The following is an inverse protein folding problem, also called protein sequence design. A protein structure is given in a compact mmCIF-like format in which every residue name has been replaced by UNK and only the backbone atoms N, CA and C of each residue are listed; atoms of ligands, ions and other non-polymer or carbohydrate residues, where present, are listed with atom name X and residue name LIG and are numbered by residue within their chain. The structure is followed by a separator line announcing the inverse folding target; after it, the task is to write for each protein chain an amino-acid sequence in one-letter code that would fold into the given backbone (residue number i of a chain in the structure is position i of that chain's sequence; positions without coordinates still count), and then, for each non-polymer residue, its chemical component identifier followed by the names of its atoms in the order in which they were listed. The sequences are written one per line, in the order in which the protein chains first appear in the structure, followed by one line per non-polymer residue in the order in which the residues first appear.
data_IF_836279518144
#
_entry.id   IF_836279518144
#
_cell.length_a   1.000
_cell.length_b   1.000
_cell.length_c   1.000
_cell.angle_alpha   90.00
_cell.angle_beta   90.00
_cell.angle_gamma   90.00
#
_symmetry.space_group_name_H-M   'P 1'
#
loop_
_entity.id
_entity.type
_entity.pdbx_description
1 polymer ?
#
# COMPACT_ATOMS: atom_id res chain seq x y z
N UNK A 1 3.69 -8.05 30.69
CA UNK A 1 3.21 -8.49 29.00
C UNK A 1 3.31 -7.27 28.19
N UNK A 2 3.88 -5.93 27.91
CA UNK A 2 3.67 -5.24 27.22
C UNK A 2 4.70 -5.42 26.29
N UNK A 3 4.55 -6.24 24.82
CA UNK A 3 5.71 -6.21 23.74
C UNK A 3 5.23 -7.12 22.50
N UNK A 4 4.59 -8.03 22.56
CA UNK A 4 4.21 -8.59 21.49
C UNK A 4 3.19 -7.58 20.65
N UNK A 5 2.00 -6.96 20.80
CA UNK A 5 1.18 -6.36 20.17
C UNK A 5 1.95 -5.04 19.31
N UNK A 6 2.61 -4.60 19.65
CA UNK A 6 3.33 -2.76 19.14
C UNK A 6 4.27 -3.94 18.21
N UNK A 7 4.90 -5.16 18.35
CA UNK A 7 5.34 -5.86 17.45
C UNK A 7 5.17 -6.37 16.20
N UNK A 8 3.80 -6.60 16.76
CA UNK A 8 3.06 -7.24 15.66
C UNK A 8 2.16 -6.17 14.46
N UNK A 9 2.13 -5.26 15.51
CA UNK A 9 1.32 -3.99 14.59
C UNK A 9 2.58 -3.43 13.77
N UNK A 10 3.97 -3.66 14.36
CA UNK A 10 5.05 -2.82 13.16
C UNK A 10 5.09 -3.89 11.98
N UNK A 11 5.15 -4.84 11.84
CA UNK A 11 6.05 -6.06 11.15
C UNK A 11 4.11 -5.91 10.27
N UNK A 12 2.73 -5.57 10.51
CA UNK A 12 1.63 -5.96 9.80
C UNK A 12 2.13 -4.38 8.84
N UNK A 13 2.10 -3.23 10.17
CA UNK A 13 2.73 -1.64 8.48
C UNK A 13 3.92 -2.30 7.62
N UNK A 14 4.57 -2.55 8.16
CA UNK A 14 5.72 -2.99 7.41
C UNK A 14 5.58 -3.84 6.12
N UNK A 15 4.99 -5.02 6.30
CA UNK A 15 4.34 -5.50 4.96
C UNK A 15 3.78 -5.13 4.12
N UNK A 16 2.59 -3.81 5.17
CA UNK A 16 1.41 -3.03 4.01
C UNK A 16 2.54 -2.01 3.19
N UNK A 17 3.95 -1.56 4.29
CA UNK A 17 4.16 -0.38 3.13
C UNK A 17 4.92 -1.40 1.84
N UNK A 18 5.45 -2.22 1.93
CA UNK A 18 6.46 -3.00 1.37
C UNK A 18 5.17 -3.52 -0.36
N UNK A 19 4.15 -3.90 0.44
CA UNK A 19 2.86 -4.10 -0.89
C UNK A 19 2.99 -2.79 -1.86
N UNK A 20 2.67 -1.75 -0.99
CA UNK A 20 2.62 -0.97 -1.56
C UNK A 20 3.58 -0.16 -2.32
N UNK A 21 4.38 -0.56 -1.82
CA UNK A 21 5.71 0.21 -2.89
C UNK A 21 5.72 -0.73 -3.99
N UNK A 22 5.83 -1.78 -3.75
CA UNK A 22 6.22 -2.67 -4.75
C UNK A 22 5.50 -2.35 -6.37
N UNK A 23 3.83 -1.72 -5.51
CA UNK A 23 2.85 -1.56 -6.49
C UNK A 23 3.66 -0.15 -6.86
N UNK A 24 4.18 0.61 -6.71
CA UNK A 24 3.92 1.95 -7.19
C UNK A 24 5.25 2.07 -8.21
N UNK A 25 6.54 1.31 -7.46
CA UNK A 25 7.63 0.64 -8.38
C UNK A 25 7.06 0.68 -9.75
N UNK A 26 6.18 -0.46 -9.66
CA UNK A 26 5.96 -1.72 -11.00
C UNK A 26 4.60 -1.30 -11.82
N UNK A 27 3.95 0.02 -11.59
CA UNK A 27 3.05 0.59 -11.44
C UNK A 27 2.95 2.22 -11.97
N UNK A 28 4.10 3.26 -11.64
CA UNK A 28 3.86 4.72 -11.86
C UNK A 28 3.84 4.82 -13.16
N UNK A 29 2.90 5.94 -12.92
CA UNK A 29 2.45 6.30 -14.78
C UNK A 29 1.52 5.15 -15.27
N UNK A 30 1.08 4.15 -14.79
CA UNK A 30 0.18 3.50 -14.97
C UNK A 30 -1.34 4.16 -14.99
N UNK A 31 -2.46 3.72 -15.46
CA UNK A 31 -3.93 4.34 -15.74
C UNK A 31 -4.82 3.90 -14.28
N UNK A 32 -4.87 4.34 -13.41
CA UNK A 32 -5.47 4.12 -11.96
C UNK A 32 -6.76 2.96 -11.81
N UNK A 33 -7.60 2.31 -12.70
CA UNK A 33 -7.61 1.18 -12.86
C UNK A 33 -6.44 -0.38 -12.47
N UNK A 34 -5.66 0.22 -13.17
CA UNK A 34 -4.81 -1.12 -13.44
C UNK A 34 -4.22 -0.75 -12.17
N UNK A 35 -3.60 0.32 -11.30
CA UNK A 35 -3.09 0.45 -9.89
C UNK A 35 -3.74 0.10 -8.93
N UNK A 36 -5.86 0.57 -8.96
CA UNK A 36 -6.42 -0.16 -7.88
C UNK A 36 -6.28 -1.33 -7.97
N UNK A 37 -6.26 -2.15 -9.23
CA UNK A 37 -6.65 -4.01 -9.41
C UNK A 37 -5.19 -4.52 -8.77
N UNK A 38 -3.91 -3.57 -8.87
CA UNK A 38 -2.80 -4.28 -8.71
C UNK A 38 -2.45 -4.05 -6.81
N UNK A 39 -2.82 -3.06 -6.75
CA UNK A 39 -2.85 -2.77 -4.91
C UNK A 39 -3.61 -3.34 -4.25
N UNK A 40 -5.26 -3.76 -4.96
CA UNK A 40 -6.01 -4.99 -3.94
C UNK A 40 -5.86 -6.21 -4.01
N UNK A 41 -5.18 -6.95 -5.47
CA UNK A 41 -4.34 -7.93 -5.05
C UNK A 41 -3.08 -8.15 -4.74
N UNK A 42 -2.36 -7.03 -4.21
CA UNK A 42 -1.06 -7.41 -3.47
C UNK A 42 -1.30 -7.23 -2.28
N UNK A 43 -2.16 -6.62 -1.59
CA UNK A 43 -2.44 -5.86 0.20
C UNK A 43 -2.63 -7.16 0.62
N UNK A 44 -1.67 -7.19 1.69
CA UNK A 44 -2.53 -8.16 2.84
C UNK A 44 -3.62 -7.48 3.56
N UNK A 45 -4.07 -9.25 3.97
CA UNK A 45 -5.45 -9.22 4.70
C UNK A 45 -5.34 -8.25 6.12
N UNK A 46 -4.70 -8.27 6.65
CA UNK A 46 -4.18 -7.33 7.50
C UNK A 46 -3.33 -6.94 7.68
N UNK A 47 -2.71 -4.89 7.47
CA UNK A 47 -3.77 -4.40 7.86
C UNK A 47 -4.35 -3.72 7.06
N UNK A 48 -5.68 -3.56 7.07
CA UNK A 48 -6.47 -3.02 5.53
C UNK A 48 -6.74 -1.83 5.57
N UNK A 49 -5.97 -1.15 4.28
CA UNK A 49 -6.47 -0.02 3.84
C UNK A 49 -8.03 0.32 4.05
N UNK A 50 -8.32 1.55 3.95
CA UNK A 50 -9.55 1.81 3.67
C UNK A 50 -10.09 1.73 2.13
N UNK A 51 -11.10 2.02 1.79
CA UNK A 51 -11.17 1.93 0.09
C UNK A 51 -10.98 3.59 -0.18
N UNK A 52 -11.06 4.54 0.57
CA UNK A 52 -10.58 5.44 0.35
C UNK A 52 -9.09 5.95 0.34
N UNK A 53 -8.46 5.12 1.56
CA UNK A 53 -6.57 5.69 0.86
C UNK A 53 -6.15 4.25 0.02
N UNK A 54 -6.77 3.84 -0.41
CA UNK A 54 -6.97 2.69 -1.56
C UNK A 54 -6.66 3.34 -2.57
N UNK A 55 -8.05 4.19 -2.92
CA UNK A 55 -8.29 5.10 -3.77
C UNK A 55 -6.71 6.67 -4.05
N UNK A 56 -6.38 6.50 -2.61
CA UNK A 56 -5.48 7.87 -2.84
C UNK A 56 -4.44 7.37 -2.88
N UNK A 57 -3.62 6.40 -2.73
CA UNK A 57 -2.54 5.46 -3.17
C UNK A 57 -2.78 5.52 -4.83
N UNK A 58 -3.77 5.25 -5.42
CA UNK A 58 -3.55 4.20 -6.83
C UNK A 58 -3.85 6.05 -7.43
N UNK A 59 -4.46 6.92 -7.07
CA UNK A 59 -3.82 7.71 -7.93
C UNK A 59 -2.79 8.54 -7.77
N UNK A 60 -2.28 8.83 -6.85
CA UNK A 60 -0.59 9.16 -6.50
C UNK A 60 -0.19 8.20 -7.45
N UNK A 61 0.05 7.14 -7.24
CA UNK A 61 0.69 5.94 -8.18
C UNK A 61 0.76 6.51 -9.30
N UNK A 62 -0.84 6.69 -10.04
CA UNK A 62 -0.97 6.93 -11.27
C UNK A 62 -0.35 8.28 -12.20
N UNK A 63 -0.42 8.92 -11.13
CA UNK A 63 0.36 10.45 -11.50
C UNK A 63 1.91 10.00 -11.77
N UNK A 64 2.66 9.10 -10.76
CA UNK A 64 3.86 9.08 -11.16
C UNK A 64 4.72 9.34 -9.54
N UNK A 65 3.77 9.72 -8.73
CA UNK A 65 4.09 10.20 -7.22
C UNK A 65 4.35 8.58 -6.52
N UNK A 66 5.72 8.88 -6.09
CA UNK A 66 5.74 7.86 -4.83
C UNK A 66 4.88 7.96 -3.79
N UNK A 67 3.94 7.43 -3.44
CA UNK A 67 2.43 7.60 -2.05
C UNK A 67 3.51 6.95 -0.92
N UNK A 68 4.55 6.54 -0.81
CA UNK A 68 5.30 5.89 0.57
C UNK A 68 6.13 6.73 0.95
N UNK A 69 6.28 8.09 0.35
CA UNK A 69 7.01 9.27 0.52
C UNK A 69 7.90 9.34 1.37
N UNK A 70 9.14 8.42 0.87
CA UNK A 70 10.69 8.42 1.20
C UNK A 70 11.50 9.52 0.01
#
# INVERSE_FOLDING_TARGET
MIGDDATRQYEANQALFRAVHEVAVRHAGAPFDQVVSALTGSLPPTPRLQADEIRRIAEEISLGRDPSGL
#
